data_IF_956592729304
#
_entry.id   IF_956592729304
#
_cell.length_a   1.000
_cell.length_b   1.000
_cell.length_c   1.000
_cell.angle_alpha   90.00
_cell.angle_beta   90.00
_cell.angle_gamma   90.00
#
_symmetry.space_group_name_H-M   'P 1'
#
loop_
_entity.id
_entity.type
_entity.pdbx_description
1 polymer ?
#
# COMPACT_ATOMS: atom_id res chain seq x y z
N UNK A 1 -26.84 -19.26 -34.01
CA UNK A 1 -25.72 -18.99 -33.32
C UNK A 1 -26.05 -17.24 -32.37
N UNK A 2 -26.10 -17.48 -31.23
CA UNK A 2 -26.92 -16.57 -30.23
C UNK A 2 -25.32 -15.86 -29.55
N UNK A 3 -25.69 -14.79 -29.80
CA UNK A 3 -24.65 -13.79 -29.15
C UNK A 3 -24.91 -13.28 -27.71
N UNK A 4 -24.97 -14.21 -27.37
CA UNK A 4 -24.84 -13.68 -25.39
C UNK A 4 -24.87 -12.25 -24.95
N UNK A 5 -25.50 -11.50 -24.49
CA UNK A 5 -25.78 -10.34 -24.45
C UNK A 5 -24.34 -10.47 -23.28
N UNK A 6 -23.44 -9.71 -23.29
CA UNK A 6 -22.27 -8.95 -22.11
C UNK A 6 -23.45 -8.35 -21.68
N UNK A 7 -23.30 -8.98 -20.06
CA UNK A 7 -23.82 -8.19 -18.98
C UNK A 7 -23.11 -7.04 -18.46
N UNK A 8 -23.64 -6.08 -18.14
CA UNK A 8 -22.84 -4.22 -18.11
C UNK A 8 -22.33 -5.02 -16.61
N UNK A 9 -21.11 -4.40 -16.39
CA UNK A 9 -20.80 -4.53 -14.74
C UNK A 9 -21.10 -3.30 -14.17
N UNK A 10 -22.17 -3.41 -13.21
CA UNK A 10 -23.29 -2.63 -13.00
C UNK A 10 -23.69 -3.29 -11.49
N UNK A 11 -23.45 -4.03 -11.28
CA UNK A 11 -23.80 -5.09 -9.85
C UNK A 11 -22.54 -5.58 -9.25
N UNK A 12 -21.91 -4.56 -8.65
CA UNK A 12 -20.97 -4.73 -7.67
C UNK A 12 -22.19 -4.83 -6.28
N UNK A 13 -22.24 -6.37 -5.65
CA UNK A 13 -23.53 -6.70 -4.75
C UNK A 13 -22.92 -5.89 -3.12
N UNK A 14 -23.74 -5.02 -2.74
CA UNK A 14 -23.84 -4.71 -2.05
C UNK A 14 -23.27 -4.48 -0.64
N UNK A 15 -22.62 -5.36 -0.40
CA UNK A 15 -22.60 -6.43 1.08
C UNK A 15 -20.96 -7.22 1.28
N UNK A 16 -20.28 -6.88 0.26
CA UNK A 16 -18.86 -7.58 0.81
C UNK A 16 -18.06 -6.15 1.11
N UNK A 17 -18.46 -5.71 2.46
CA UNK A 17 -17.11 -4.55 2.94
C UNK A 17 -15.84 -5.23 3.31
N UNK A 18 -15.19 -5.99 2.77
CA UNK A 18 -14.21 -7.00 2.72
C UNK A 18 -13.13 -7.16 1.55
N UNK A 19 -13.00 -6.14 0.55
CA UNK A 19 -12.18 -5.85 -0.33
C UNK A 19 -11.17 -6.07 0.07
N UNK A 20 -10.29 -6.77 -0.11
CA UNK A 20 -8.96 -7.10 -0.18
C UNK A 20 -7.85 -6.97 -1.64
N UNK A 21 -7.45 -5.92 -1.59
CA UNK A 21 -6.55 -5.72 -2.72
C UNK A 21 -4.65 -5.31 -2.73
N UNK A 22 -4.39 -6.50 -4.04
CA UNK A 22 -3.36 -6.73 -3.58
C UNK A 22 -2.48 -6.26 -5.12
N UNK A 23 -1.44 -5.18 -4.99
CA UNK A 23 -0.45 -5.04 -6.13
C UNK A 23 0.60 -5.71 -5.99
N UNK A 24 1.22 -6.35 -7.15
CA UNK A 24 3.21 -7.08 -7.03
C UNK A 24 3.56 -5.65 -7.82
N UNK A 25 4.44 -5.60 -7.79
CA UNK A 25 4.88 -4.12 -8.48
C UNK A 25 6.04 -5.07 -9.50
N UNK A 26 6.73 -6.15 -9.69
CA UNK A 26 7.82 -7.26 -10.09
C UNK A 26 8.81 -6.53 -9.46
N UNK A 27 8.94 -6.15 -8.57
CA UNK A 27 10.17 -4.73 -8.25
C UNK A 27 11.50 -6.01 -7.36
N UNK A 28 12.40 -6.68 -8.11
CA UNK A 28 13.11 -7.37 -7.74
C UNK A 28 14.74 -6.72 -6.50
N UNK A 29 14.62 -7.32 -5.44
CA UNK A 29 16.04 -6.76 -4.87
C UNK A 29 16.88 -6.83 -4.93
N UNK A 30 17.84 -6.05 -4.49
CA UNK A 30 19.59 -6.12 -5.03
C UNK A 30 20.08 -6.40 -4.03
N UNK A 31 21.67 -7.31 -4.95
CA UNK A 31 22.22 -8.33 -3.86
C UNK A 31 23.07 -7.85 -2.76
N UNK A 32 22.40 -6.61 -2.47
CA UNK A 32 22.76 -6.39 -1.00
C UNK A 32 21.60 -6.74 -0.03
N UNK A 33 20.70 -7.82 -0.61
CA UNK A 33 20.21 -8.92 0.39
C UNK A 33 19.13 -8.29 1.52
N UNK A 34 17.88 -8.19 1.24
CA UNK A 34 16.68 -8.87 2.30
C UNK A 34 16.95 -7.24 3.47
N UNK A 35 18.55 -7.50 3.68
CA UNK A 35 18.63 -6.51 5.18
C UNK A 35 17.93 -5.43 4.94
N UNK A 36 18.02 -4.65 3.52
CA UNK A 36 16.33 -3.43 3.60
C UNK A 36 15.35 -3.70 3.84
N UNK A 37 14.97 -4.79 3.49
CA UNK A 37 13.36 -5.34 2.98
C UNK A 37 12.51 -4.97 4.63
N UNK A 38 11.38 -4.69 4.71
CA UNK A 38 10.68 -4.25 5.61
C UNK A 38 9.18 -4.62 4.75
N UNK A 39 8.79 -5.13 6.14
CA UNK A 39 7.46 -5.45 6.04
C UNK A 39 6.39 -4.68 7.21
N UNK A 40 5.45 -3.58 6.87
CA UNK A 40 5.28 -2.28 7.49
C UNK A 40 3.88 -2.47 7.14
N UNK A 41 3.10 -1.83 8.36
CA UNK A 41 1.87 -2.26 8.46
C UNK A 41 1.10 -0.33 8.59
N UNK A 42 0.63 0.37 7.58
CA UNK A 42 0.18 2.02 7.64
C UNK A 42 -1.29 1.67 7.96
N UNK A 43 -1.44 2.59 9.14
CA UNK A 43 -2.63 3.01 9.04
C UNK A 43 -3.48 4.21 8.50
N UNK A 44 -4.78 4.83 9.15
CA UNK A 44 -5.71 5.57 8.75
C UNK A 44 -5.17 6.54 6.95
N UNK A 45 -5.13 5.69 6.39
CA UNK A 45 -5.06 6.09 4.80
C UNK A 45 -6.09 6.64 4.27
N UNK A 46 -6.79 7.43 3.70
CA UNK A 46 -7.96 7.45 3.23
C UNK A 46 -8.43 7.10 2.18
N UNK A 47 -9.64 6.24 2.60
CA UNK A 47 -10.32 5.10 1.33
C UNK A 47 -10.29 5.72 -0.39
N UNK A 48 -10.01 7.45 -0.25
CA UNK A 48 -10.25 8.38 -1.52
C UNK A 48 -9.00 7.74 -2.39
N UNK A 49 -7.83 7.22 -1.69
CA UNK A 49 -6.57 7.64 -1.98
C UNK A 49 -6.50 5.58 -2.77
N UNK A 50 -6.44 5.88 -4.71
CA UNK A 50 -6.02 4.57 -5.03
C UNK A 50 -4.43 4.07 -4.99
N UNK A 51 -4.65 2.57 -5.59
CA UNK A 51 -3.18 2.14 -5.07
C UNK A 51 -2.10 2.79 -5.83
N UNK A 52 -2.16 3.35 -6.90
CA UNK A 52 -1.42 4.41 -7.77
C UNK A 52 -1.19 5.60 -6.91
N UNK A 53 -1.71 6.33 -6.39
CA UNK A 53 -1.44 7.39 -5.57
C UNK A 53 -0.95 7.00 -4.28
N UNK A 54 -1.26 6.03 -4.04
CA UNK A 54 -0.45 5.35 -2.53
C UNK A 54 1.36 5.07 -2.69
N UNK A 55 1.22 4.35 -3.99
CA UNK A 55 2.58 3.85 -4.48
C UNK A 55 3.36 5.03 -5.03
N UNK A 56 3.07 6.14 -5.57
CA UNK A 56 3.49 7.39 -5.58
C UNK A 56 4.17 8.22 -4.54
N UNK A 57 3.49 7.77 -3.33
CA UNK A 57 4.06 8.62 -1.91
C UNK A 57 4.79 7.43 -1.36
N UNK A 58 5.00 6.23 -1.58
CA UNK A 58 5.67 5.19 -1.10
C UNK A 58 7.09 5.35 -1.77
N UNK A 59 7.08 5.89 -2.96
CA UNK A 59 8.58 6.02 -4.12
C UNK A 59 9.43 6.91 -3.17
N UNK A 60 9.02 7.56 -2.34
CA UNK A 60 9.94 8.42 -1.54
C UNK A 60 10.61 7.41 0.09
N UNK A 61 9.89 6.18 0.11
CA UNK A 61 10.52 5.15 0.82
C UNK A 61 11.73 4.65 0.74
N UNK A 62 10.97 4.24 -1.08
CA UNK A 62 11.83 3.17 -1.01
C UNK A 62 11.04 2.49 -2.63
N UNK A 63 11.65 1.14 -2.71
CA UNK A 63 11.20 0.46 -4.35
C UNK A 63 9.96 -0.60 -3.50
N UNK A 64 8.84 -0.12 -3.69
CA UNK A 64 7.79 -1.53 -3.04
C UNK A 64 7.96 -2.44 -3.88
N UNK A 65 7.42 -3.76 -3.42
CA UNK A 65 7.64 -4.96 -3.56
C UNK A 65 6.20 -5.89 -3.68
N UNK A 66 5.36 -5.24 -2.62
CA UNK A 66 3.80 -5.82 -2.68
C UNK A 66 3.37 -4.90 -2.01
N UNK A 67 2.34 -4.34 -2.34
CA UNK A 67 1.12 -3.61 -1.72
C UNK A 67 -0.58 -4.57 -1.34
N UNK A 68 -0.80 -4.54 -0.25
CA UNK A 68 -2.33 -4.96 -0.21
C UNK A 68 -2.90 -4.14 0.46
N UNK A 69 -4.47 -3.79 0.24
CA UNK A 69 -4.74 -2.73 1.24
C UNK A 69 -6.25 -3.34 1.35
N UNK A 70 -6.35 -2.85 2.63
CA UNK A 70 -7.63 -3.49 3.07
C UNK A 70 -8.91 -2.01 3.51
N UNK A 71 -10.12 -1.74 2.71
CA UNK A 71 -10.94 -1.00 3.21
C UNK A 71 -11.36 -0.62 4.64
N UNK A 72 -11.44 -0.06 5.73
CA UNK A 72 -12.11 -0.28 7.08
C UNK A 72 -12.82 1.66 6.94
N UNK A 73 -14.52 1.31 7.04
CA UNK A 73 -15.43 2.51 6.81
C UNK A 73 -14.72 3.73 5.82
N UNK A 74 -14.15 4.95 6.23
CA UNK A 74 -13.16 6.10 5.89
C UNK A 74 -12.15 5.82 5.30
N UNK A 75 -11.35 4.52 5.96
CA UNK A 75 -9.91 5.11 6.11
C UNK A 75 -9.76 3.08 5.24
N UNK A 76 -8.17 3.06 5.40
CA UNK A 76 -7.77 1.42 4.87
C UNK A 76 -6.54 1.51 5.20
N UNK A 77 -6.19 0.28 5.65
CA UNK A 77 -5.19 -0.05 5.90
C UNK A 77 -4.35 -0.63 4.84
N UNK A 78 -2.97 -0.38 5.11
CA UNK A 78 -1.77 -1.18 3.97
C UNK A 78 -0.62 -1.91 4.67
N UNK A 79 -1.28 -2.90 3.84
CA UNK A 79 0.65 -4.02 4.21
C UNK A 79 1.24 -3.55 3.26
N UNK A 80 2.56 -3.22 3.41
CA UNK A 80 3.71 -3.06 2.41
C UNK A 80 4.69 -3.65 2.50
N UNK A 81 5.36 -4.31 1.54
CA UNK A 81 6.56 -5.26 2.02
C UNK A 81 7.51 -3.84 0.79
N UNK A 82 8.12 -3.38 1.49
CA UNK A 82 9.17 -2.36 0.87
C UNK A 82 10.95 -2.82 0.91
N UNK A 83 11.82 -2.23 0.21
CA UNK A 83 13.59 -1.89 -0.26
C UNK A 83 13.45 -0.71 0.59
N UNK A 84 13.33 -0.51 1.73
CA UNK A 84 13.72 0.82 2.06
C UNK A 84 14.57 1.47 1.59
N UNK A 85 14.98 3.07 0.89
CA UNK A 85 16.36 3.24 0.58
C UNK A 85 16.76 3.90 1.82
N UNK A 86 18.53 4.00 2.18
CA UNK A 86 19.44 4.63 3.26
C UNK A 86 18.90 5.02 4.11
N UNK A 87 17.66 6.35 3.70
CA UNK A 87 17.66 7.39 4.74
C UNK A 87 16.35 6.76 5.38
N UNK A 88 15.40 6.35 5.08
CA UNK A 88 14.24 5.58 5.66
C UNK A 88 14.30 4.60 6.26
N UNK A 89 16.11 3.88 5.65
CA UNK A 89 15.99 2.35 6.54
C UNK A 89 16.63 2.86 7.94
N UNK A 90 17.39 4.25 8.11
CA UNK A 90 18.22 4.69 9.17
C UNK A 90 16.89 5.33 10.36
N UNK A 91 16.34 5.95 9.31
CA UNK A 91 14.81 6.38 10.52
C UNK A 91 14.09 5.62 10.78
N UNK A 92 14.23 4.39 10.03
CA UNK A 92 13.00 3.57 10.77
C UNK A 92 13.83 2.45 11.92
N UNK A 93 15.06 2.58 11.73
CA UNK A 93 16.10 1.29 12.63
C UNK A 93 16.38 2.61 13.63
N UNK A 94 16.87 3.59 13.69
CA UNK A 94 17.45 4.80 14.91
C UNK A 94 16.31 4.88 15.41
N UNK A 95 14.88 4.91 14.94
CA UNK A 95 13.48 4.88 16.24
C UNK A 95 13.42 3.76 17.06
N UNK A 96 14.01 3.84 18.19
CA UNK A 96 13.84 3.05 19.51
C UNK A 96 12.26 2.96 20.21
N UNK A 97 11.42 3.23 19.18
CA UNK A 97 10.08 2.60 19.23
C UNK A 97 9.26 4.39 19.39
N UNK A 98 10.25 5.34 19.42
CA UNK A 98 9.68 6.52 20.22
C UNK A 98 8.42 7.03 18.81
N UNK A 99 8.65 7.25 17.58
CA UNK A 99 7.75 7.58 17.12
C UNK A 99 7.56 6.33 15.35
N UNK A 100 5.84 6.07 15.32
CA UNK A 100 5.55 4.85 15.33
C UNK A 100 4.55 5.91 13.87
N UNK A 101 4.89 7.34 14.10
CA UNK A 101 3.65 7.94 12.92
C UNK A 101 5.02 8.99 12.09
N UNK A 102 4.16 8.98 10.87
CA UNK A 102 5.32 9.54 9.50
C UNK A 102 3.79 9.89 8.58
N UNK A 103 4.30 11.37 7.96
CA UNK A 103 3.68 11.71 7.30
C UNK A 103 3.68 11.24 5.41
N UNK A 104 2.61 11.06 5.10
CA UNK A 104 2.62 10.32 3.69
C UNK A 104 2.46 11.63 2.63
N UNK A 105 2.59 13.06 2.79
CA UNK A 105 2.17 14.32 2.18
C UNK A 105 1.39 15.08 2.73
N UNK A 106 1.10 15.10 3.69
CA UNK A 106 0.30 15.89 4.15
C UNK A 106 -1.17 16.31 3.94
N UNK A 107 -1.95 15.66 4.38
CA UNK A 107 -3.59 15.18 4.71
C UNK A 107 -4.04 16.24 5.43
N UNK A 108 -4.76 17.31 5.41
CA UNK A 108 -5.47 17.79 6.87
C UNK A 108 -6.12 17.02 7.02
N UNK A 109 -6.66 16.73 8.49
CA UNK A 109 -7.60 16.31 9.80
C UNK A 109 -8.90 17.30 9.20
#
# INVERSE_FOLDING_TARGET
>A
MDISTVQPISELDKSNKNIIQQVITGHKPGDDGTSRIRDILVYDIPVSWTPEEILQKLTFWGNTISLQMKQQKKYQTVRLKIELNSLRLTQFEGNDGLIWTTDLGRIPV
#
